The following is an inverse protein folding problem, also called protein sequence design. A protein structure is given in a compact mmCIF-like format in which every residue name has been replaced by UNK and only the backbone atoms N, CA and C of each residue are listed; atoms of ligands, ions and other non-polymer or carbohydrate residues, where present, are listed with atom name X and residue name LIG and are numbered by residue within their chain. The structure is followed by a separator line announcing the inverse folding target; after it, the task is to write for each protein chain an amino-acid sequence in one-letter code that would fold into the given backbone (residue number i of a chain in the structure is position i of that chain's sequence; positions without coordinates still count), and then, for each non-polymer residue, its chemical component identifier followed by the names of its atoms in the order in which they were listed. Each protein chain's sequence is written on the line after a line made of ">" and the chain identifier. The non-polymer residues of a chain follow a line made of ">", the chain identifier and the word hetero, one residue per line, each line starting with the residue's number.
data_IF_085113112410
#
_entry.id   IF_085113112410
#
_cell.length_a   1.000
_cell.length_b   1.000
_cell.length_c   1.000
_cell.angle_alpha   90.00
_cell.angle_beta   90.00
_cell.angle_gamma   90.00
#
_symmetry.space_group_name_H-M   'P 1'
#
loop_
_entity.id
_entity.type
_entity.pdbx_description
1 polymer ?
#
# COMPACT_ATOMS: atom_id res chain seq x y z
N UNK A 1 8.14 13.74 32.09
CA UNK A 1 6.81 13.10 31.39
C UNK A 1 6.68 11.57 31.77
N UNK A 2 5.99 11.23 32.68
CA UNK A 2 5.68 9.64 32.42
C UNK A 2 4.99 8.97 31.75
N UNK A 3 5.48 7.55 31.08
CA UNK A 3 4.63 6.91 30.90
C UNK A 3 5.07 5.30 31.94
N UNK A 4 3.63 5.30 32.72
CA UNK A 4 3.90 3.78 32.91
C UNK A 4 2.74 2.96 32.12
N UNK A 5 3.67 1.37 31.72
CA UNK A 5 2.58 0.42 31.25
C UNK A 5 3.01 -0.63 32.12
N UNK A 6 2.24 -1.03 33.44
CA UNK A 6 0.90 -1.70 33.21
C UNK A 6 0.60 -2.98 32.86
N UNK A 7 0.74 -4.11 33.56
CA UNK A 7 0.95 -5.48 33.45
C UNK A 7 -0.58 -6.09 33.56
N UNK A 8 -0.83 -6.98 32.69
CA UNK A 8 -2.44 -7.28 32.72
C UNK A 8 -1.88 -9.28 33.06
N UNK A 9 -2.36 -9.34 33.91
CA UNK A 9 -2.84 -10.71 34.00
C UNK A 9 -4.12 -11.47 34.38
N UNK A 10 -4.84 -12.28 33.37
CA UNK A 10 -6.26 -12.79 33.36
C UNK A 10 -6.28 -13.62 34.61
N UNK A 11 -7.36 -13.36 35.36
CA UNK A 11 -7.55 -14.30 36.50
C UNK A 11 -9.13 -14.67 35.76
N UNK A 12 -9.30 -15.99 35.08
CA UNK A 12 -10.38 -16.86 35.09
C UNK A 12 -11.19 -17.75 36.60
N UNK A 13 -11.87 -17.01 37.29
CA UNK A 13 -12.62 -17.66 38.54
C UNK A 13 -13.86 -18.05 37.70
N UNK A 14 -14.03 -19.50 37.58
CA UNK A 14 -15.41 -19.75 37.48
C UNK A 14 -15.95 -20.70 38.69
N UNK A 15 -16.51 -19.96 39.73
CA UNK A 15 -17.21 -20.55 40.48
C UNK A 15 -18.87 -21.55 40.23
N UNK A 16 -18.94 -22.89 40.34
CA UNK A 16 -20.07 -23.17 40.07
C UNK A 16 -20.64 -23.99 41.66
N UNK A 17 -22.16 -23.21 42.16
CA UNK A 17 -22.98 -22.77 42.33
C UNK A 17 -23.63 -24.15 43.03
N UNK A 18 -23.27 -24.45 44.24
CA UNK A 18 -24.02 -26.08 44.75
C UNK A 18 -25.46 -25.82 45.15
N UNK A 19 -26.53 -26.17 44.27
CA UNK A 19 -27.96 -26.51 45.12
C UNK A 19 -28.52 -27.52 45.73
N UNK A 20 -28.33 -27.66 47.05
CA UNK A 20 -29.36 -28.98 47.52
C UNK A 20 -30.85 -28.65 47.10
N UNK A 21 -31.41 -29.62 47.37
CA UNK A 21 -32.61 -29.53 47.72
C UNK A 21 -32.95 -31.04 48.51
N UNK A 22 -33.34 -30.69 50.37
CA UNK A 22 -33.73 -31.61 51.24
C UNK A 22 -35.31 -31.16 50.96
N UNK A 23 -36.27 -31.61 50.66
CA UNK A 23 -37.89 -32.43 51.36
C UNK A 23 -37.73 -33.65 51.79
N UNK A 24 -38.34 -34.09 52.42
CA UNK A 24 -39.03 -35.19 53.43
C UNK A 24 -40.70 -35.93 52.35
N UNK A 25 -40.71 -36.31 51.87
CA UNK A 25 -41.72 -37.06 52.36
C UNK A 25 -42.26 -38.58 52.20
N UNK A 26 -42.40 -39.28 53.00
CA UNK A 26 -43.06 -40.52 52.74
C UNK A 26 -43.91 -40.65 51.28
N UNK A 27 -43.89 -41.90 49.96
CA UNK A 27 -44.61 -42.64 49.24
C UNK A 27 -44.21 -43.83 48.97
N UNK A 28 -44.68 -45.17 49.59
CA UNK A 28 -44.87 -46.42 49.11
C UNK A 28 -44.75 -46.30 47.37
N UNK A 29 -43.78 -46.29 46.76
CA UNK A 29 -43.79 -46.98 45.29
C UNK A 29 -43.49 -47.82 45.26
N UNK A 30 -44.28 -49.02 45.22
CA UNK A 30 -44.18 -50.25 44.52
C UNK A 30 -42.84 -49.98 43.55
N UNK A 31 -41.95 -51.72 43.72
CA UNK A 31 -40.63 -51.23 43.00
C UNK A 31 -40.59 -51.74 41.36
N UNK A 32 -39.75 -50.61 40.69
CA UNK A 32 -39.90 -51.23 38.92
C UNK A 32 -38.42 -51.89 39.60
N UNK A 33 -38.55 -53.62 39.34
CA UNK A 33 -37.32 -54.30 39.88
C UNK A 33 -36.22 -54.66 38.94
N UNK A 34 -36.38 -53.38 38.13
CA UNK A 34 -35.65 -53.41 36.57
C UNK A 34 -34.50 -52.71 36.38
N UNK A 35 -34.73 -51.32 37.07
CA UNK A 35 -33.64 -50.23 36.76
C UNK A 35 -32.46 -50.10 37.50
N UNK A 36 -31.27 -50.55 36.83
CA UNK A 36 -29.99 -50.81 37.42
C UNK A 36 -29.42 -49.62 37.22
N UNK A 37 -29.89 -48.47 36.54
CA UNK A 37 -28.49 -47.63 36.48
C UNK A 37 -28.21 -47.62 34.77
N UNK A 38 -27.08 -46.55 34.57
CA UNK A 38 -26.42 -46.51 33.44
C UNK A 38 -25.31 -47.89 33.26
N UNK A 39 -24.43 -47.81 34.29
CA UNK A 39 -23.32 -48.54 34.16
C UNK A 39 -23.31 -49.96 34.55
N UNK A 40 -24.64 -50.18 34.71
CA UNK A 40 -24.95 -52.10 35.66
C UNK A 40 -25.54 -52.44 34.72
N UNK A 41 -26.48 -53.61 34.76
CA UNK A 41 -27.19 -54.37 34.01
C UNK A 41 -28.27 -55.55 34.82
N UNK A 42 -29.07 -55.74 34.78
CA UNK A 42 -29.78 -56.39 35.53
C UNK A 42 -29.97 -58.10 34.91
N UNK A 43 -29.52 -59.10 35.75
CA UNK A 43 -29.18 -60.18 35.72
C UNK A 43 -29.50 -61.33 37.08
N UNK A 44 -30.61 -61.93 36.61
CA UNK A 44 -31.94 -62.52 37.03
C UNK A 44 -32.11 -62.11 38.50
N UNK A 45 -33.23 -60.78 38.23
CA UNK A 45 -33.00 -59.94 39.19
C UNK A 45 -32.05 -59.60 40.00
N UNK A 46 -30.69 -59.26 39.62
CA UNK A 46 -29.58 -59.09 40.47
C UNK A 46 -29.00 -57.83 39.29
N UNK A 47 -28.81 -56.19 39.86
CA UNK A 47 -27.92 -55.43 39.40
C UNK A 47 -26.43 -56.04 39.34
N UNK A 48 -26.05 -55.91 38.22
CA UNK A 48 -23.97 -56.37 37.92
C UNK A 48 -23.57 -55.36 37.20
N UNK A 49 -22.58 -54.69 37.42
CA UNK A 49 -21.42 -53.41 36.84
C UNK A 49 -21.46 -54.47 35.35
N UNK A 50 -21.47 -53.67 34.33
CA UNK A 50 -20.93 -54.32 33.08
C UNK A 50 -19.62 -54.63 32.72
N UNK A 51 -18.48 -53.51 33.75
CA UNK A 51 -17.53 -54.25 34.30
C UNK A 51 -17.23 -54.94 35.50
N UNK A 52 -16.72 -56.27 35.65
CA UNK A 52 -16.42 -57.31 36.17
C UNK A 52 -15.31 -56.48 37.37
N UNK A 53 -14.42 -55.86 37.05
CA UNK A 53 -13.97 -55.36 38.33
C UNK A 53 -14.86 -54.56 39.07
N UNK A 54 -15.52 -53.86 38.98
CA UNK A 54 -16.15 -52.95 39.69
C UNK A 54 -17.47 -53.33 40.31
N UNK A 55 -17.92 -53.38 41.63
CA UNK A 55 -19.29 -53.62 42.34
C UNK A 55 -19.87 -51.78 42.65
N UNK A 56 -21.52 -53.20 42.50
CA UNK A 56 -22.51 -52.39 42.03
C UNK A 56 -22.92 -51.96 43.81
N UNK A 57 -23.39 -50.77 43.91
CA UNK A 57 -23.90 -50.17 45.06
C UNK A 57 -25.09 -50.09 44.70
N UNK A 58 -25.91 -50.66 45.26
CA UNK A 58 -27.59 -50.60 45.10
C UNK A 58 -27.97 -49.21 45.59
N UNK A 59 -27.89 -48.12 46.80
CA UNK A 59 -27.85 -47.01 47.34
C UNK A 59 -27.40 -46.28 46.55
N UNK A 60 -26.76 -46.03 45.59
CA UNK A 60 -25.85 -45.16 44.73
C UNK A 60 -26.74 -45.01 43.78
N UNK A 61 -27.23 -46.49 42.96
CA UNK A 61 -27.44 -47.48 41.57
C UNK A 61 -25.97 -47.25 40.73
N UNK A 62 -24.76 -47.47 41.44
CA UNK A 62 -23.86 -46.77 40.16
C UNK A 62 -22.53 -47.94 40.54
N UNK A 63 -21.46 -48.30 39.60
CA UNK A 63 -20.84 -49.08 39.46
C UNK A 63 -19.36 -47.85 39.90
N UNK A 64 -18.50 -48.45 41.09
CA UNK A 64 -17.30 -47.94 41.66
C UNK A 64 -16.38 -49.02 41.84
N UNK A 65 -15.26 -49.11 41.75
CA UNK A 65 -14.21 -50.11 42.19
C UNK A 65 -14.07 -50.16 43.58
N UNK A 66 -13.67 -51.13 44.23
CA UNK A 66 -13.49 -51.33 45.70
C UNK A 66 -12.44 -50.63 46.00
N UNK A 67 -12.38 -50.82 47.02
CA UNK A 67 -10.75 -51.03 48.26
C UNK A 67 -9.53 -49.39 47.61
N UNK A 68 -10.72 -48.39 47.04
CA UNK A 68 -10.07 -47.35 47.12
C UNK A 68 -9.64 -46.92 45.45
N UNK A 69 -9.68 -47.90 44.76
CA UNK A 69 -9.15 -48.11 43.50
C UNK A 69 -9.85 -47.35 42.88
N UNK A 70 -9.26 -46.71 41.64
CA UNK A 70 -10.18 -46.08 40.51
C UNK A 70 -9.97 -46.67 39.10
N UNK A 71 -11.65 -46.27 38.40
CA UNK A 71 -11.62 -46.66 37.18
C UNK A 71 -10.61 -46.23 36.34
N UNK A 72 -9.80 -46.82 35.84
CA UNK A 72 -8.59 -46.08 34.43
C UNK A 72 -9.19 -46.65 33.19
N UNK A 73 -10.45 -46.58 33.09
CA UNK A 73 -11.24 -47.21 31.28
C UNK A 73 -11.01 -48.24 31.13
N UNK A 74 -10.20 -49.26 31.77
CA UNK A 74 -10.15 -50.55 31.37
C UNK A 74 -10.29 -51.59 32.84
N UNK A 75 -9.83 -51.35 33.73
CA UNK A 75 -9.56 -51.94 34.81
C UNK A 75 -9.62 -51.43 36.21
N UNK A 76 -9.69 -51.68 37.42
CA UNK A 76 -10.02 -50.70 38.91
C UNK A 76 -8.55 -50.84 38.92
N UNK A 77 -7.82 -49.96 39.53
CA UNK A 77 -6.46 -50.07 40.17
C UNK A 77 -5.86 -48.95 40.98
N UNK A 78 -5.07 -48.94 41.63
CA UNK A 78 -4.64 -48.28 42.79
C UNK A 78 -4.29 -46.52 41.70
N UNK A 79 -4.85 -45.39 42.54
CA UNK A 79 -4.52 -43.68 42.01
C UNK A 79 -2.99 -43.56 42.23
N UNK A 80 -1.98 -43.74 41.77
CA UNK A 80 -0.77 -43.00 41.82
C UNK A 80 -0.21 -41.66 41.28
N UNK A 81 -1.65 -40.81 40.39
CA UNK A 81 -1.40 -40.10 39.42
C UNK A 81 -0.42 -40.60 37.83
N UNK A 82 0.11 -39.82 37.13
CA UNK A 82 0.41 -40.01 35.80
C UNK A 82 1.93 -40.67 36.01
N UNK A 83 2.92 -40.10 36.94
CA UNK A 83 4.06 -39.99 36.91
C UNK A 83 4.65 -41.31 37.80
N UNK A 84 3.85 -41.93 38.25
CA UNK A 84 4.27 -43.01 39.60
C UNK A 84 2.99 -44.92 38.61
N UNK A 85 3.54 -45.51 39.32
CA UNK A 85 2.65 -46.93 38.67
C UNK A 85 2.96 -47.56 40.36
N UNK A 86 1.93 -48.39 40.67
CA UNK A 86 1.57 -49.48 41.76
C UNK A 86 2.48 -50.28 41.82
N UNK A 87 3.56 -50.91 42.58
CA UNK A 87 3.84 -52.15 42.89
C UNK A 87 4.46 -52.49 44.17
N UNK A 88 4.65 -53.48 44.48
CA UNK A 88 4.72 -54.48 45.82
C UNK A 88 4.35 -53.53 47.32
N UNK A 89 2.64 -53.63 46.64
CA UNK A 89 2.06 -53.00 47.44
C UNK A 89 1.98 -51.25 48.03
N UNK A 90 2.94 -50.71 46.95
CA UNK A 90 2.75 -48.88 47.45
C UNK A 90 2.83 -47.77 45.55
N UNK A 91 2.64 -47.42 45.63
CA UNK A 91 2.80 -45.94 44.62
C UNK A 91 4.55 -46.09 44.46
N UNK A 92 5.20 -46.01 43.78
CA UNK A 92 6.51 -45.50 43.12
C UNK A 92 6.67 -45.14 41.62
N UNK A 93 7.81 -44.31 41.63
CA UNK A 93 7.97 -43.44 40.13
C UNK A 93 8.19 -44.21 39.35
N UNK A 94 8.05 -43.62 37.99
CA UNK A 94 8.37 -44.28 36.63
C UNK A 94 9.94 -44.06 36.01
N UNK A 95 10.48 -42.85 37.12
CA UNK A 95 11.82 -42.82 36.59
C UNK A 95 12.51 -42.81 38.01
N UNK A 96 13.73 -44.01 37.60
CA UNK A 96 14.63 -43.87 38.43
C UNK A 96 15.43 -42.38 39.31
N UNK A 97 15.32 -42.67 40.54
CA UNK A 97 15.99 -40.89 41.06
C UNK A 97 14.70 -40.06 41.98
N UNK A 98 13.86 -40.30 41.64
CA UNK A 98 12.45 -39.89 41.76
C UNK A 98 11.73 -40.39 43.23
N UNK A 99 11.71 -39.46 43.89
CA UNK A 99 10.43 -39.74 44.98
C UNK A 99 9.16 -39.62 45.10
N UNK A 100 8.23 -40.46 45.53
CA UNK A 100 6.40 -40.67 45.34
C UNK A 100 6.09 -39.57 46.25
N UNK A 101 5.27 -38.68 46.61
CA UNK A 101 5.01 -37.65 47.26
C UNK A 101 3.69 -38.29 47.64
N UNK A 102 2.68 -38.59 47.85
CA UNK A 102 1.21 -39.49 48.24
C UNK A 102 0.04 -38.11 48.69
N UNK A 103 1.02 -36.85 48.98
CA UNK A 103 -0.32 -36.17 49.42
C UNK A 103 -0.47 -35.58 47.76
N UNK A 104 0.13 -35.03 46.69
CA UNK A 104 0.60 -34.67 45.42
C UNK A 104 0.32 -35.55 44.36
N UNK A 105 0.25 -36.91 44.62
CA UNK A 105 0.33 -38.16 43.25
C UNK A 105 1.42 -37.76 42.51
N UNK A 106 2.36 -37.39 42.86
CA UNK A 106 3.49 -36.78 42.20
C UNK A 106 5.07 -37.33 42.39
N UNK A 107 6.02 -37.44 41.41
CA UNK A 107 7.30 -37.77 41.54
C UNK A 107 7.85 -36.81 41.27
N UNK A 108 9.00 -36.34 42.18
CA UNK A 108 9.90 -35.48 42.02
C UNK A 108 11.39 -35.59 42.72
N UNK A 109 12.27 -35.11 42.20
CA UNK A 109 13.59 -34.90 42.66
C UNK A 109 13.86 -34.30 43.98
N UNK A 110 14.52 -35.36 45.01
CA UNK A 110 14.77 -34.90 46.14
C UNK A 110 15.87 -33.88 46.03
N UNK A 111 16.20 -33.21 46.94
CA UNK A 111 17.61 -32.65 47.49
C UNK A 111 17.89 -31.76 46.30
N UNK A 112 16.67 -31.15 45.71
CA UNK A 112 17.08 -29.70 45.25
C UNK A 112 17.33 -29.56 43.78
N UNK A 113 16.88 -30.68 43.58
CA UNK A 113 17.25 -31.78 41.85
C UNK A 113 16.04 -31.14 41.46
N UNK A 114 15.94 -31.16 39.61
CA UNK A 114 15.06 -31.00 38.94
C UNK A 114 15.69 -32.33 37.85
N UNK A 115 14.82 -32.47 37.01
CA UNK A 115 14.41 -34.20 36.16
C UNK A 115 14.89 -33.43 34.92
N UNK A 116 15.89 -33.79 33.90
CA UNK A 116 16.57 -33.67 32.92
C UNK A 116 16.34 -34.31 31.99
N UNK A 117 14.79 -35.16 31.58
CA UNK A 117 14.32 -35.75 31.02
C UNK A 117 15.08 -37.00 31.18
N UNK A 118 16.24 -37.58 31.86
CA UNK A 118 16.87 -38.47 31.63
C UNK A 118 17.50 -38.69 33.63
N UNK A 119 17.71 -38.17 34.17
CA UNK A 119 18.21 -37.86 35.08
C UNK A 119 17.63 -36.89 36.51
N UNK A 120 18.06 -37.00 37.85
CA UNK A 120 17.93 -35.61 39.16
C UNK A 120 19.20 -35.27 38.67
N UNK A 121 19.09 -33.51 38.13
CA UNK A 121 20.77 -32.97 38.65
C UNK A 121 20.49 -31.88 39.17
N UNK A 122 21.26 -31.38 39.84
CA UNK A 122 21.54 -29.78 40.34
C UNK A 122 21.09 -28.67 39.23
N UNK A 123 20.01 -28.10 39.39
CA UNK A 123 19.70 -26.95 38.53
C UNK A 123 20.13 -25.33 38.71
N UNK A 124 21.45 -25.76 37.77
CA UNK A 124 22.74 -24.52 37.54
C UNK A 124 22.48 -23.68 36.50
N UNK A 125 21.21 -23.85 36.12
CA UNK A 125 20.81 -23.29 34.74
C UNK A 125 21.72 -23.46 33.48
N UNK A 126 21.02 -23.04 32.33
CA UNK A 126 22.24 -23.25 31.08
C UNK A 126 23.48 -23.01 30.78
N UNK A 127 24.13 -22.28 31.49
CA UNK A 127 25.83 -21.36 31.54
C UNK A 127 26.77 -21.83 32.46
N UNK A 128 26.00 -22.52 33.55
CA UNK A 128 26.82 -23.07 34.63
C UNK A 128 26.53 -24.67 34.67
N UNK A 129 27.53 -25.43 35.29
CA UNK A 129 27.63 -27.01 35.89
C UNK A 129 27.52 -27.07 37.19
N UNK A 130 27.15 -27.88 37.69
CA UNK A 130 27.45 -28.36 39.58
C UNK A 130 28.70 -29.22 39.63
N UNK A 131 29.69 -28.80 39.79
CA UNK A 131 31.05 -29.27 39.66
C UNK A 131 31.52 -28.52 41.50
N UNK A 132 32.03 -29.75 42.73
CA UNK A 132 32.64 -29.74 43.84
C UNK A 132 31.53 -29.01 44.63
N UNK A 133 30.50 -29.42 44.58
CA UNK A 133 29.23 -29.08 45.44
C UNK A 133 28.88 -27.57 45.39
N UNK A 134 28.76 -27.23 44.59
CA UNK A 134 28.64 -25.86 43.80
C UNK A 134 28.55 -25.47 42.28
N UNK A 135 27.66 -24.84 41.88
CA UNK A 135 26.84 -24.24 40.49
C UNK A 135 28.32 -23.55 40.22
N UNK A 136 28.92 -23.77 38.94
CA UNK A 136 29.86 -22.72 38.91
C UNK A 136 30.05 -22.57 37.07
N UNK A 137 30.49 -21.78 36.42
CA UNK A 137 30.41 -20.90 35.12
C UNK A 137 30.78 -21.69 34.48
N UNK A 138 30.46 -22.80 33.27
CA UNK A 138 30.77 -23.46 32.42
C UNK A 138 32.19 -22.17 31.37
N UNK A 139 31.93 -21.29 31.50
CA UNK A 139 33.40 -20.15 31.20
C UNK A 139 34.28 -19.69 32.95
N UNK A 140 35.49 -19.38 32.37
CA UNK A 140 36.07 -19.14 33.82
C UNK A 140 36.59 -18.15 34.16
N UNK A 141 36.10 -16.92 33.12
CA UNK A 141 36.09 -15.65 33.60
C UNK A 141 35.12 -15.12 34.16
N UNK A 142 33.86 -15.98 34.36
CA UNK A 142 32.59 -15.37 34.27
C UNK A 142 31.83 -16.09 35.84
N UNK A 143 31.27 -15.22 36.96
CA UNK A 143 30.92 -15.58 37.88
C UNK A 143 29.29 -15.94 38.00
N UNK A 144 29.36 -16.87 38.73
CA UNK A 144 28.28 -17.61 38.67
C UNK A 144 27.12 -16.70 39.96
N UNK A 145 26.06 -16.43 40.06
CA UNK A 145 24.90 -15.58 40.53
C UNK A 145 23.73 -16.94 40.93
N UNK A 146 23.50 -17.38 41.95
CA UNK A 146 22.83 -18.29 42.70
C UNK A 146 21.54 -17.83 42.55
N UNK A 147 21.29 -16.28 42.74
CA UNK A 147 19.78 -15.92 42.63
C UNK A 147 19.14 -16.23 41.09
N UNK A 148 19.83 -15.68 40.69
CA UNK A 148 19.20 -15.64 39.22
C UNK A 148 19.88 -16.83 38.08
N UNK A 149 20.40 -17.67 38.94
CA UNK A 149 21.15 -19.17 38.15
C UNK A 149 21.52 -18.35 36.75
N UNK A 150 22.48 -17.62 36.59
CA UNK A 150 23.04 -17.05 35.48
C UNK A 150 24.82 -16.99 35.44
N UNK A 151 25.35 -16.40 34.75
CA UNK A 151 26.81 -16.22 34.68
C UNK A 151 27.36 -14.92 34.03
N UNK A 152 27.79 -13.95 34.87
CA UNK A 152 28.18 -12.85 34.06
C UNK A 152 29.48 -12.56 34.20
N UNK A 153 30.23 -11.14 33.70
CA UNK A 153 31.40 -10.72 34.25
C UNK A 153 30.86 -9.44 35.07
N UNK A 154 31.61 -9.49 36.22
CA UNK A 154 31.57 -8.67 37.40
C UNK A 154 32.92 -7.53 37.18
N UNK A 155 32.50 -6.62 37.72
CA UNK A 155 33.12 -5.14 37.76
C UNK A 155 33.07 -4.76 36.34
N UNK A 156 31.90 -4.26 35.42
CA UNK A 156 32.07 -3.57 34.67
C UNK A 156 32.30 -4.12 33.65
N UNK A 157 32.61 -5.70 33.35
CA UNK A 157 33.07 -6.26 32.16
C UNK A 157 32.14 -6.18 31.56
N UNK A 158 31.75 -7.01 30.29
CA UNK A 158 31.62 -7.58 28.94
C UNK A 158 32.22 -8.48 28.78
N UNK A 159 31.64 -10.07 28.51
CA UNK A 159 32.25 -11.59 27.55
C UNK A 159 32.16 -10.88 26.17
N UNK A 160 33.22 -10.76 25.69
CA UNK A 160 34.06 -10.91 24.29
C UNK A 160 33.72 -11.87 23.85
N UNK A 161 32.89 -13.59 24.06
CA UNK A 161 33.34 -14.57 23.99
C UNK A 161 34.07 -15.24 23.70
N UNK A 162 35.01 -14.87 24.57
CA UNK A 162 36.73 -15.61 25.24
C UNK A 162 37.11 -15.13 26.58
N UNK A 163 36.49 -13.78 26.73
CA UNK A 163 37.14 -13.55 28.00
C UNK A 163 36.41 -12.15 28.81
N UNK A 164 36.09 -11.74 29.82
CA UNK A 164 35.35 -10.90 29.87
C UNK A 164 36.67 -9.43 30.03
N UNK A 165 36.35 -8.20 29.34
CA UNK A 165 36.86 -7.50 29.27
C UNK A 165 36.46 -6.11 30.00
N UNK A 166 37.14 -4.78 30.24
CA UNK A 166 35.95 -3.94 30.48
C UNK A 166 35.39 -3.27 29.43
N UNK A 167 34.28 -2.74 29.58
CA UNK A 167 33.44 -2.05 28.79
C UNK A 167 33.99 -0.75 28.28
N UNK A 168 34.45 -0.67 27.24
CA UNK A 168 35.42 0.58 26.68
C UNK A 168 34.13 1.26 25.65
N UNK A 169 33.52 0.19 25.01
CA UNK A 169 32.47 0.94 23.84
C UNK A 169 33.63 0.35 22.71
N UNK A 170 32.87 0.48 21.23
CA UNK A 170 33.23 -0.06 19.96
C UNK A 170 34.82 0.73 19.94
N UNK A 171 34.95 2.08 20.02
CA UNK A 171 35.89 3.04 19.75
C UNK A 171 37.56 3.09 20.19
N UNK A 172 37.19 2.50 21.86
CA UNK A 172 38.18 2.63 22.90
C UNK A 172 38.74 1.28 23.18
N UNK A 173 40.00 1.03 24.03
CA UNK A 173 40.31 -0.25 24.18
C UNK A 173 40.54 0.56 25.65
N UNK A 174 40.41 -0.87 26.30
CA UNK A 174 41.24 -0.90 28.08
C UNK A 174 42.76 -0.43 28.04
N UNK A 175 43.24 0.12 28.30
CA UNK A 175 45.08 0.46 28.05
C UNK A 175 45.58 1.37 29.26
N UNK A 176 46.25 0.59 30.41
CA UNK A 176 47.10 2.01 31.71
C UNK A 176 45.72 1.67 32.85
N UNK A 177 44.85 0.94 32.80
CA UNK A 177 43.82 1.39 33.78
C UNK A 177 42.87 2.12 33.55
N UNK A 178 42.87 2.57 32.27
CA UNK A 178 41.77 3.15 31.70
C UNK A 178 40.69 2.85 30.60
N UNK A 179 40.08 3.50 29.89
CA UNK A 179 39.87 3.41 28.47
C UNK A 179 40.43 4.90 27.99
N UNK A 180 40.82 4.35 26.45
CA UNK A 180 41.67 5.15 25.64
C UNK A 180 41.20 4.90 23.89
N UNK A 181 40.80 5.95 23.47
CA UNK A 181 40.50 6.01 22.26
C UNK A 181 41.40 5.19 21.11
N UNK A 182 41.09 4.23 19.98
CA UNK A 182 41.90 3.78 19.23
C UNK A 182 42.07 4.68 18.33
N UNK A 183 42.18 5.71 18.10
CA UNK A 183 42.22 7.06 17.50
C UNK A 183 43.15 8.22 18.72
N UNK A 184 44.21 8.81 18.55
CA UNK A 184 45.13 9.38 18.89
C UNK A 184 44.40 10.59 19.24
N UNK A 185 43.66 11.13 18.36
CA UNK A 185 42.91 12.61 18.15
C UNK A 185 42.37 12.63 18.71
N UNK A 186 41.44 11.53 19.37
CA UNK A 186 40.00 11.78 19.97
C UNK A 186 40.45 11.49 20.92
N UNK A 187 39.52 12.11 22.27
CA UNK A 187 39.21 12.02 23.23
C UNK A 187 38.06 11.22 23.82
N UNK A 188 38.65 10.00 24.77
CA UNK A 188 37.72 9.41 24.93
C UNK A 188 36.78 10.05 26.43
N UNK A 189 35.16 9.92 26.34
CA UNK A 189 34.02 10.57 26.98
C UNK A 189 33.74 9.49 28.19
N UNK A 190 34.01 9.48 29.39
CA UNK A 190 33.95 7.99 30.24
C UNK A 190 32.28 7.93 30.56
N UNK A 191 31.34 8.99 30.58
CA UNK A 191 29.87 8.61 30.60
C UNK A 191 29.56 8.00 29.56
N UNK A 192 29.96 8.79 28.69
CA UNK A 192 29.23 8.41 26.71
C UNK A 192 29.58 6.81 26.68
N UNK A 193 30.53 6.75 26.75
CA UNK A 193 32.11 5.32 26.30
C UNK A 193 31.84 6.09 24.80
N UNK A 194 32.10 7.42 24.30
CA UNK A 194 31.97 7.80 23.00
C UNK A 194 34.08 8.40 23.01
N UNK A 195 34.19 8.04 21.72
CA UNK A 195 35.47 9.27 21.41
C UNK A 195 35.28 9.99 20.18
N UNK A 196 35.71 11.14 20.75
CA UNK A 196 35.19 12.42 20.06
C UNK A 196 36.21 13.62 19.60
N UNK A 197 36.33 14.44 19.05
CA UNK A 197 37.42 14.88 18.70
C UNK A 197 37.10 16.66 19.45
N UNK A 198 38.28 17.15 20.03
CA UNK A 198 37.90 18.03 21.05
C UNK A 198 38.03 19.48 20.39
N UNK A 199 37.82 20.59 21.34
CA UNK A 199 38.04 22.24 20.43
C UNK A 199 37.62 22.30 19.26
N UNK A 200 36.57 21.89 18.64
CA UNK A 200 35.49 21.89 17.74
C UNK A 200 36.14 21.61 16.58
N UNK A 201 36.88 20.49 16.42
CA UNK A 201 37.45 19.73 14.96
C UNK A 201 36.60 18.19 15.17
N UNK A 202 36.61 18.03 13.64
CA UNK A 202 36.01 17.63 13.44
C UNK A 202 36.36 15.96 13.07
N UNK A 203 36.01 15.04 12.89
CA UNK A 203 36.70 13.28 12.34
C UNK A 203 36.92 13.98 11.01
N UNK A 204 38.02 13.38 9.95
CA UNK A 204 38.09 13.61 8.59
C UNK A 204 38.09 12.04 8.12
N UNK A 205 38.13 11.47 8.86
CA UNK A 205 38.42 10.10 8.49
C UNK A 205 39.50 9.25 9.12
N UNK A 206 40.64 10.06 9.33
CA UNK A 206 42.37 10.22 9.60
C UNK A 206 42.76 10.46 10.85
N UNK A 207 42.17 11.96 10.77
CA UNK A 207 42.54 12.67 11.94
C UNK A 207 41.41 13.76 12.00
N UNK A 208 41.48 14.59 13.49
CA UNK A 208 40.21 15.35 14.14
C UNK A 208 41.05 16.61 13.35
N UNK A 209 40.39 17.81 12.70
CA UNK A 209 40.16 18.96 11.94
C UNK A 209 39.23 19.92 11.93
N UNK A 210 39.70 21.23 11.90
CA UNK A 210 38.76 22.12 11.79
C UNK A 210 37.98 22.22 10.92
N UNK A 211 36.16 22.01 11.68
CA UNK A 211 34.92 22.08 10.81
C UNK A 211 35.12 23.10 9.71
N UNK A 212 35.53 23.05 8.61
CA UNK A 212 35.38 24.46 7.48
C UNK A 212 33.97 24.06 6.43
N UNK A 213 33.57 22.92 6.80
CA UNK A 213 32.60 22.30 5.77
C UNK A 213 33.25 21.66 4.65
N UNK A 214 32.21 21.06 3.53
CA UNK A 214 33.13 19.80 2.65
C UNK A 214 33.94 21.51 1.36
N UNK A 215 33.52 22.11 1.16
CA UNK A 215 34.28 23.33 0.07
C UNK A 215 35.55 24.59 0.47
N UNK A 216 35.48 24.00 2.01
CA UNK A 216 36.61 24.96 2.46
C UNK A 216 37.83 24.23 2.74
N UNK A 217 38.53 24.75 3.19
CA UNK A 217 40.08 24.37 4.23
C UNK A 217 40.28 25.10 5.28
N UNK A 218 41.12 24.61 6.56
CA UNK A 218 41.86 25.38 7.44
C UNK A 218 42.92 25.67 7.09
N UNK A 219 43.76 26.93 6.55
CA UNK A 219 44.96 27.53 6.17
C UNK A 219 45.22 28.77 7.33
N UNK A 220 45.96 28.85 7.24
CA UNK A 220 46.52 30.05 8.31
C UNK A 220 45.91 30.48 9.15
N UNK A 221 45.42 29.62 10.26
CA UNK A 221 44.45 30.13 11.44
C UNK A 221 43.05 30.00 11.07
N UNK A 222 42.51 29.76 9.79
CA UNK A 222 41.37 30.61 9.04
C UNK A 222 40.80 29.76 8.08
N UNK A 223 39.27 29.53 8.02
CA UNK A 223 38.99 28.46 6.91
C UNK A 223 38.93 29.60 5.81
N UNK A 224 39.53 29.16 4.60
CA UNK A 224 39.19 29.38 3.48
C UNK A 224 38.45 28.77 2.30
N UNK A 225 38.22 29.21 1.38
CA UNK A 225 37.78 28.45 0.07
C UNK A 225 38.46 27.66 -0.74
N UNK A 226 38.08 26.35 -0.82
CA UNK A 226 39.34 26.06 -2.25
C UNK A 226 39.39 26.64 -3.20
N UNK A 227 38.59 27.05 -3.95
CA UNK A 227 38.05 28.18 -4.39
C UNK A 227 38.41 29.25 -4.28
N UNK A 228 39.63 30.11 -4.90
CA UNK A 228 40.04 31.37 -4.77
C UNK A 228 39.06 32.93 -4.95
N UNK A 229 38.37 32.98 -6.17
CA UNK A 229 36.94 33.51 -6.30
C UNK A 229 35.83 33.11 -5.86
N UNK A 230 35.80 32.47 -4.34
CA UNK A 230 34.96 32.10 -3.79
C UNK A 230 35.28 32.84 -1.89
N UNK A 231 34.10 33.18 -1.51
CA UNK A 231 34.19 34.09 -0.61
C UNK A 231 33.54 32.95 0.69
N UNK A 232 34.31 33.05 1.96
CA UNK A 232 34.30 31.97 3.07
C UNK A 232 32.79 32.66 3.73
N UNK A 233 32.08 32.06 4.04
CA UNK A 233 31.25 32.32 4.93
C UNK A 233 30.92 31.80 6.25
N UNK A 234 31.75 32.16 7.74
CA UNK A 234 32.06 31.59 8.66
C UNK A 234 30.81 31.09 9.13
N UNK A 235 29.61 32.23 9.53
CA UNK A 235 27.99 31.37 9.99
C UNK A 235 27.05 30.05 9.21
N UNK A 236 27.63 29.87 8.54
CA UNK A 236 26.92 28.99 6.96
C UNK A 236 28.45 27.71 6.95
N UNK A 237 29.91 27.89 7.31
CA UNK A 237 30.57 27.26 6.91
C UNK A 237 30.77 26.72 5.10
N UNK A 238 29.59 28.05 4.53
CA UNK A 238 29.91 27.73 2.97
C UNK A 238 30.88 28.70 2.32
N UNK A 239 30.99 28.26 0.99
CA UNK A 239 32.06 28.81 -0.21
C UNK A 239 30.48 29.19 -1.09
N UNK A 240 30.33 30.69 -1.52
CA UNK A 240 30.02 31.43 -2.27
C UNK A 240 30.78 32.82 -3.19
N UNK A 241 29.97 32.59 -4.04
CA UNK A 241 30.13 33.76 -5.19
C UNK A 241 29.80 34.81 -4.87
N UNK A 242 30.38 36.42 -4.25
CA UNK A 242 30.06 37.35 -3.88
C UNK A 242 29.54 38.73 -5.32
N UNK A 243 28.53 39.09 -4.81
CA UNK A 243 28.28 40.69 -6.13
C UNK A 243 26.97 39.74 -7.16
N UNK A 244 26.49 38.75 -6.44
CA UNK A 244 24.88 38.18 -7.48
C UNK A 244 25.83 37.47 -8.31
N UNK A 245 27.17 37.06 -8.12
CA UNK A 245 27.38 35.91 -9.54
C UNK A 245 27.52 34.74 -9.00
N UNK A 246 27.62 33.21 -9.90
CA UNK A 246 27.36 32.04 -9.87
C UNK A 246 28.65 31.51 -9.62
N UNK A 247 28.73 30.33 -9.22
CA UNK A 247 29.97 29.37 -9.73
C UNK A 247 29.89 28.43 -10.76
N UNK A 248 30.13 28.94 -12.22
CA UNK A 248 30.11 27.80 -13.57
C UNK A 248 31.11 26.70 -13.39
N UNK A 249 31.81 26.61 -12.23
CA UNK A 249 32.19 25.04 -12.05
C UNK A 249 34.00 25.63 -12.12
N UNK A 250 34.48 26.84 -12.81
CA UNK A 250 35.37 27.00 -12.84
C UNK A 250 36.35 28.13 -11.93
N UNK A 251 35.08 29.69 -12.61
CA UNK A 251 34.99 30.51 -11.53
C UNK A 251 33.73 31.21 -11.40
N UNK A 252 33.83 32.33 -10.24
CA UNK A 252 32.84 33.11 -10.28
C UNK A 252 32.53 34.12 -11.47
N UNK A 253 31.19 34.03 -11.74
CA UNK A 253 30.68 34.48 -13.51
C UNK A 253 29.37 35.04 -12.87
N UNK A 254 28.74 36.48 -13.37
CA UNK A 254 27.65 36.72 -13.26
C UNK A 254 26.30 36.32 -14.15
N UNK A 255 25.30 35.53 -12.82
CA UNK A 255 24.31 35.18 -13.31
C UNK A 255 23.63 35.79 -14.45
N UNK A 256 23.38 35.41 -15.73
CA UNK A 256 22.80 35.80 -16.64
C UNK A 256 21.78 34.92 -17.50
N UNK A 257 21.28 33.58 -16.09
CA UNK A 257 20.48 32.91 -16.54
C UNK A 257 21.24 31.90 -17.63
N UNK A 258 19.96 31.24 -18.34
CA UNK A 258 20.77 30.17 -19.30
C UNK A 258 20.45 30.45 -20.54
N UNK A 259 19.71 31.61 -21.08
CA UNK A 259 19.44 32.75 -22.02
C UNK A 259 20.37 33.44 -22.64
N UNK A 260 20.99 34.35 -21.75
CA UNK A 260 21.71 35.30 -22.32
C UNK A 260 23.62 34.85 -21.19
N UNK A 261 24.05 35.67 -21.81
CA UNK A 261 25.57 35.70 -21.60
C UNK A 261 26.09 37.25 -21.49
N UNK A 262 27.61 37.14 -20.73
CA UNK A 262 28.06 38.16 -20.07
C UNK A 262 28.68 38.63 -20.79
N UNK A 263 28.47 39.92 -21.64
CA UNK A 263 28.94 40.69 -22.62
C UNK A 263 28.99 42.10 -22.08
N UNK A 264 30.60 42.32 -22.64
CA UNK A 264 30.34 44.14 -21.85
C UNK A 264 30.06 44.81 -21.36
N UNK A 265 30.10 44.28 -19.75
CA UNK A 265 29.33 45.28 -18.96
C UNK A 265 27.86 44.45 -18.57
N UNK A 266 27.51 43.96 -19.09
CA UNK A 266 25.96 43.31 -19.22
C UNK A 266 25.41 42.06 -19.70
N UNK A 267 24.46 41.68 -19.11
CA UNK A 267 23.62 40.22 -20.01
C UNK A 267 22.96 40.47 -21.15
N UNK A 268 23.81 40.09 -21.90
CA UNK A 268 22.60 39.80 -23.37
C UNK A 268 22.07 38.56 -24.06
N UNK A 269 21.23 38.67 -24.44
CA UNK A 269 20.60 37.08 -24.94
C UNK A 269 21.42 36.54 -25.58
N UNK A 270 21.31 35.23 -25.97
CA UNK A 270 22.41 34.61 -26.96
C UNK A 270 21.08 34.51 -28.39
N UNK A 271 20.39 34.47 -28.69
CA UNK A 271 19.53 34.79 -29.45
C UNK A 271 19.57 36.13 -29.80
N UNK A 272 19.35 36.58 -31.12
CA UNK A 272 19.41 38.31 -31.51
C UNK A 272 17.99 38.35 -31.70
N UNK A 273 17.34 39.60 -31.71
CA UNK A 273 16.12 40.53 -31.44
C UNK A 273 15.39 40.07 -30.09
N UNK A 274 16.01 39.24 -29.08
CA UNK A 274 15.24 39.46 -27.61
C UNK A 274 15.80 40.27 -27.05
N UNK A 275 15.26 41.00 -25.78
CA UNK A 275 15.75 41.64 -24.91
C UNK A 275 15.79 41.04 -23.10
N UNK A 276 17.10 41.25 -23.08
CA UNK A 276 17.18 40.59 -21.49
C UNK A 276 16.57 41.26 -20.56
N UNK A 277 15.76 40.64 -19.63
CA UNK A 277 15.46 40.97 -18.38
C UNK A 277 16.05 40.68 -17.12
N UNK A 278 16.51 41.83 -16.57
CA UNK A 278 17.41 41.97 -15.52
C UNK A 278 16.72 41.08 -14.43
N UNK A 279 15.17 41.72 -13.93
CA UNK A 279 14.81 40.87 -12.89
C UNK A 279 14.24 39.57 -12.69
N UNK A 280 14.06 38.77 -13.97
CA UNK A 280 13.50 37.40 -14.29
C UNK A 280 14.79 36.61 -14.84
N UNK A 281 16.01 37.25 -15.13
CA UNK A 281 17.06 36.44 -16.25
C UNK A 281 16.40 35.73 -17.16
N UNK A 282 15.34 36.43 -17.83
CA UNK A 282 15.17 35.50 -18.96
C UNK A 282 14.95 36.88 -20.57
N UNK A 283 15.19 36.19 -21.72
CA UNK A 283 15.20 36.55 -22.94
C UNK A 283 13.89 36.15 -23.78
N UNK A 284 13.29 37.09 -24.10
CA UNK A 284 11.89 37.81 -24.71
C UNK A 284 11.48 38.61 -25.82
N UNK A 285 11.07 38.26 -26.52
CA UNK A 285 10.97 39.52 -27.59
C UNK A 285 10.02 40.71 -26.93
N UNK A 286 10.42 41.84 -27.52
CA UNK A 286 9.87 43.22 -26.89
C UNK A 286 8.58 43.41 -27.93
N UNK A 287 7.66 44.35 -27.52
CA UNK A 287 6.43 45.05 -28.26
C UNK A 287 5.82 44.33 -28.78
N UNK A 288 4.81 43.04 -28.10
CA UNK A 288 3.81 41.57 -28.26
C UNK A 288 4.59 41.06 -29.60
N UNK A 289 5.70 40.85 -29.52
CA UNK A 289 6.36 40.02 -30.86
C UNK A 289 6.73 38.71 -30.07
N UNK A 290 6.75 37.24 -30.93
CA UNK A 290 6.91 36.26 -30.63
C UNK A 290 7.81 35.61 -31.35
N UNK A 291 8.82 34.52 -30.99
CA UNK A 291 9.69 33.70 -31.58
C UNK A 291 9.70 32.88 -32.16
N UNK A 292 9.82 32.95 -33.70
CA UNK A 292 9.56 32.13 -34.51
C UNK A 292 10.46 30.85 -34.75
N UNK A 293 11.19 31.10 -34.10
CA UNK A 293 12.71 30.64 -34.10
C UNK A 293 14.17 30.62 -34.67
N UNK A 294 14.09 31.69 -35.35
CA UNK A 294 15.39 32.66 -36.04
C UNK A 294 15.24 33.98 -35.20
N UNK A 295 13.95 34.71 -35.30
CA UNK A 295 13.66 36.60 -34.75
C UNK A 295 12.43 36.22 -33.94
N UNK A 296 12.16 37.54 -33.48
CA UNK A 296 11.10 38.00 -32.99
C UNK A 296 9.98 38.53 -34.01
N UNK A 297 9.01 38.37 -34.57
CA UNK A 297 8.31 38.40 -35.50
C UNK A 297 6.59 38.67 -34.91
N UNK A 298 5.57 39.51 -35.44
CA UNK A 298 4.64 39.67 -34.98
C UNK A 298 3.58 38.16 -35.10
N UNK A 299 2.77 38.10 -34.04
CA UNK A 299 2.06 37.38 -34.10
C UNK A 299 0.83 37.30 -34.41
N UNK A 300 0.69 37.00 -35.73
CA UNK A 300 -0.85 36.85 -36.50
C UNK A 300 -1.75 35.66 -36.36
N UNK A 301 -1.08 34.37 -35.60
CA UNK A 301 -1.74 33.58 -35.65
C UNK A 301 -1.20 32.68 -36.99
N UNK A 302 -1.78 31.15 -36.91
CA UNK A 302 -0.93 30.46 -38.07
C UNK A 302 -1.39 30.51 -39.15
N UNK A 303 -2.49 31.57 -39.64
CA UNK A 303 -3.59 31.68 -41.41
C UNK A 303 -3.05 32.55 -41.77
N UNK A 304 -2.20 33.91 -40.88
CA UNK A 304 -2.33 35.17 -41.49
C UNK A 304 -0.51 35.28 -41.76
N UNK A 305 -0.32 36.59 -41.73
CA UNK A 305 1.28 37.39 -42.04
C UNK A 305 1.13 37.96 -41.67
N UNK A 306 2.23 39.30 -41.81
CA UNK A 306 2.23 40.55 -41.39
C UNK A 306 2.67 40.86 -42.02
N UNK A 307 2.20 41.59 -43.20
CA UNK A 307 2.32 42.85 -44.40
C UNK A 307 2.02 43.76 -43.59
N UNK A 308 2.59 45.31 -44.26
CA UNK A 308 2.06 46.45 -44.41
C UNK A 308 1.43 47.61 -43.01
N UNK A 309 2.37 46.87 -41.77
CA UNK A 309 2.27 47.04 -40.53
C UNK A 309 0.91 46.21 -40.15
N UNK A 310 0.12 45.31 -40.80
CA UNK A 310 -0.77 44.34 -39.86
C UNK A 310 -1.06 43.03 -40.44
N UNK A 311 -1.09 42.39 -39.90
CA UNK A 311 -1.42 40.85 -39.59
C UNK A 311 -2.74 41.05 -40.68
N UNK A 312 -2.66 39.91 -42.23
CA UNK A 312 -3.45 39.96 -43.51
C UNK A 312 -3.64 38.08 -43.40
N UNK A 313 -4.50 37.87 -43.62
CA UNK A 313 -4.56 36.64 -44.22
C UNK A 313 -4.05 36.06 -45.43
N UNK A 314 -3.29 34.78 -45.08
CA UNK A 314 -2.42 34.17 -46.54
C UNK A 314 -3.73 34.06 -47.91
N UNK A 315 -5.38 33.23 -47.34
CA UNK A 315 -5.92 33.55 -47.97
C UNK A 315 -6.77 34.62 -48.40
N UNK A 316 -6.54 34.85 -49.95
CA UNK A 316 -7.65 36.20 -50.03
C UNK A 316 -8.74 36.79 -49.76
N UNK A 317 -9.13 35.78 -50.11
CA UNK A 317 -10.53 35.72 -49.41
C UNK A 317 -11.26 35.34 -47.79
N UNK A 318 -10.41 35.53 -47.11
CA UNK A 318 -10.93 35.28 -45.62
C UNK A 318 -10.55 36.85 -45.08
N UNK A 319 -11.09 37.24 -44.18
CA UNK A 319 -11.07 38.50 -43.32
C UNK A 319 -10.53 38.04 -42.08
N UNK A 320 -8.92 38.71 -41.67
CA UNK A 320 -8.41 38.19 -40.19
C UNK A 320 -9.10 38.97 -39.22
N UNK A 321 -9.69 38.40 -38.24
CA UNK A 321 -10.10 38.78 -37.10
C UNK A 321 -9.30 38.89 -35.87
N UNK A 322 -8.36 40.38 -35.27
CA UNK A 322 -7.35 40.57 -34.89
C UNK A 322 -7.68 40.30 -32.80
N UNK A 323 -8.55 40.12 -32.75
CA UNK A 323 -9.07 39.32 -31.63
C UNK A 323 -8.68 37.96 -31.49
N UNK A 324 -9.31 37.10 -32.18
CA UNK A 324 -8.84 35.87 -32.19
C UNK A 324 -7.64 35.23 -33.12
N UNK A 325 -7.03 36.62 -33.47
CA UNK A 325 -5.77 36.20 -34.46
C UNK A 325 -6.11 34.88 -35.71
N UNK A 326 -7.11 35.07 -35.96
CA UNK A 326 -7.62 33.90 -36.79
C UNK A 326 -8.34 34.37 -38.76
N UNK A 327 -8.03 33.45 -39.50
CA UNK A 327 -8.50 33.73 -40.61
C UNK A 327 -10.02 32.97 -40.78
N UNK A 328 -11.38 33.65 -41.27
CA UNK A 328 -12.21 32.91 -41.09
C UNK A 328 -13.10 33.70 -43.15
N UNK A 329 -14.00 33.00 -42.89
CA UNK A 329 -14.82 34.21 -44.12
C UNK A 329 -16.08 35.03 -43.24
N UNK A 330 -16.15 35.52 -44.04
CA UNK A 330 -17.33 36.95 -43.74
C UNK A 330 -18.64 36.79 -44.86
N UNK A 331 -19.77 36.74 -43.56
CA UNK A 331 -20.95 36.64 -44.76
C UNK A 331 -21.42 35.53 -44.10
N UNK A 332 -21.28 34.42 -43.28
CA UNK A 332 -21.91 32.68 -43.20
C UNK A 332 -21.68 31.99 -44.54
N UNK A 333 -20.25 32.74 -45.23
CA UNK A 333 -19.79 31.69 -46.37
C UNK A 333 -18.63 30.75 -45.25
N UNK A 334 -18.48 29.69 -45.97
CA UNK A 334 -17.44 28.51 -45.76
C UNK A 334 -16.04 28.42 -46.84
N UNK A 335 -15.17 27.91 -46.58
CA UNK A 335 -14.10 27.56 -46.85
C UNK A 335 -14.39 26.38 -47.97
N UNK A 336 -14.11 26.43 -48.86
CA UNK A 336 -14.34 25.27 -50.03
C UNK A 336 -13.02 24.52 -50.02
N UNK A 337 -11.63 24.82 -49.47
CA UNK A 337 -10.63 24.42 -50.01
C UNK A 337 -9.82 25.77 -51.14
N UNK A 338 -10.33 26.59 -51.58
CA UNK A 338 -9.84 27.32 -52.43
C UNK A 338 -10.55 29.35 -52.45
N UNK A 339 -11.72 29.40 -52.40
CA UNK A 339 -12.37 30.32 -51.72
C UNK A 339 -13.66 30.50 -51.00
N UNK A 340 -14.12 31.48 -50.83
CA UNK A 340 -14.81 31.19 -49.49
C UNK A 340 -16.71 31.60 -50.40
N UNK A 341 -17.59 30.47 -50.36
CA UNK A 341 -18.54 30.12 -50.95
C UNK A 341 -19.70 30.03 -50.13
N UNK A 342 -21.09 30.59 -50.53
CA UNK A 342 -22.15 30.11 -49.82
C UNK A 342 -22.51 28.59 -49.51
N UNK A 343 -22.53 28.59 -48.09
CA UNK A 343 -22.95 27.24 -47.44
C UNK A 343 -24.35 26.96 -47.83
N UNK A 344 -24.38 25.87 -49.22
CA UNK A 344 -25.81 25.34 -49.37
C UNK A 344 -25.84 23.82 -49.26
N UNK A 345 -24.82 23.09 -48.58
CA UNK A 345 -24.78 22.23 -48.20
C UNK A 345 -24.37 21.03 -49.07
N UNK A 346 -24.52 19.93 -49.16
CA UNK A 346 -23.42 18.66 -50.04
C UNK A 346 -25.26 18.58 -51.60
N UNK A 347 -26.27 18.59 -50.89
CA UNK A 347 -27.15 18.71 -51.94
C UNK A 347 -27.63 19.62 -52.93
N UNK A 348 -27.08 20.50 -52.62
CA UNK A 348 -26.69 21.84 -54.04
C UNK A 348 -26.24 23.04 -54.04
N UNK A 349 -26.51 23.31 -54.97
CA UNK A 349 -25.54 24.47 -55.45
C UNK A 349 -25.70 26.02 -55.43
N UNK A 350 -25.19 27.02 -55.31
CA UNK A 350 -25.58 28.11 -55.40
C UNK A 350 -25.86 29.06 -56.41
N UNK A 351 -27.03 29.28 -56.74
CA UNK A 351 -27.68 29.35 -58.56
C UNK A 351 -28.13 30.68 -58.59
N UNK A 352 -27.90 31.36 -59.48
CA UNK A 352 -29.11 33.09 -59.12
C UNK A 352 -29.33 33.61 -57.71
N UNK A 353 -28.07 33.99 -56.78
CA UNK A 353 -28.66 34.25 -55.62
C UNK A 353 -29.23 33.58 -54.74
N UNK A 354 -29.58 31.84 -54.77
CA UNK A 354 -30.08 31.00 -54.11
C UNK A 354 -29.09 29.90 -54.24
N UNK A 355 -29.58 29.05 -52.74
CA UNK A 355 -29.33 27.51 -52.95
C UNK A 355 -30.43 26.84 -53.38
N UNK A 356 -30.02 26.18 -54.61
CA UNK A 356 -30.81 25.56 -55.34
C UNK A 356 -30.20 24.08 -55.61
N UNK A 357 -31.28 22.68 -55.01
CA UNK A 357 -30.87 21.74 -55.08
C UNK A 357 -30.60 21.02 -56.37
N UNK A 358 -29.48 19.84 -56.44
CA UNK A 358 -28.97 19.62 -57.34
C UNK A 358 -29.77 18.72 -58.59
N UNK A 359 -30.56 17.95 -57.64
CA UNK A 359 -31.93 16.94 -58.30
C UNK A 359 -32.92 17.88 -58.53
N UNK A 360 -33.43 17.53 -59.70
CA UNK A 360 -34.50 18.31 -60.27
C UNK A 360 -36.08 17.41 -59.38
N UNK A 361 -36.93 18.54 -59.41
CA UNK A 361 -38.64 18.20 -57.96
C UNK A 361 -37.68 18.33 -56.54
N UNK A 362 -36.69 18.64 -56.59
CA UNK A 362 -36.32 18.58 -55.09
C UNK A 362 -36.15 20.08 -54.83
N UNK A 363 -36.67 20.33 -53.39
CA UNK A 363 -37.25 21.10 -52.79
C UNK A 363 -36.08 21.83 -51.79
N UNK A 364 -35.18 22.86 -51.84
CA UNK A 364 -34.21 23.05 -51.12
C UNK A 364 -34.61 24.07 -49.10
N UNK A 365 -34.06 23.50 -48.12
CA UNK A 365 -34.83 23.75 -47.05
C UNK A 365 -33.66 24.89 -46.45
N UNK A 366 -33.82 26.27 -46.09
CA UNK A 366 -32.57 26.87 -45.93
C UNK A 366 -32.14 26.65 -44.26
N UNK A 367 -33.19 26.58 -43.46
CA UNK A 367 -32.58 26.35 -42.12
C UNK A 367 -32.19 24.49 -42.13
N UNK A 368 -32.24 23.69 -42.54
CA UNK A 368 -31.58 22.69 -42.70
C UNK A 368 -29.95 22.04 -43.63
N UNK A 369 -30.26 23.37 -44.70
CA UNK A 369 -29.27 23.39 -45.78
C UNK A 369 -29.22 21.79 -46.49
N UNK A 370 -30.70 21.42 -46.82
CA UNK A 370 -30.85 20.19 -47.33
C UNK A 370 -31.62 20.25 -48.26
N UNK A 371 -31.81 19.47 -49.44
CA UNK A 371 -32.73 18.95 -50.42
C UNK A 371 -33.59 18.18 -50.33
N UNK A 372 -35.31 18.10 -49.76
CA UNK A 372 -35.98 17.23 -49.60
C UNK A 372 -37.14 17.55 -50.69
N UNK A 373 -37.54 16.02 -51.34
CA UNK A 373 -39.09 15.91 -51.98
C UNK A 373 -40.19 16.44 -50.85
N UNK A 374 -40.89 17.57 -51.59
CA UNK A 374 -42.31 18.13 -51.36
C UNK A 374 -43.51 17.28 -51.31
N UNK A 375 -44.58 17.23 -50.46
CA UNK A 375 -45.91 17.04 -50.88
C UNK A 375 -46.04 15.39 -50.51
N UNK A 376 -45.21 14.81 -49.41
CA UNK A 376 -44.67 13.38 -48.91
C UNK A 376 -44.26 12.46 -49.81
N UNK A 377 -43.81 12.93 -51.26
CA UNK A 377 -43.09 12.00 -52.32
C UNK A 377 -41.37 11.99 -51.30
N UNK A 378 -40.77 10.55 -52.07
CA UNK A 378 -39.13 9.95 -51.59
C UNK A 378 -38.74 10.34 -52.69
N UNK A 379 -37.33 10.65 -52.68
CA UNK A 379 -36.64 10.09 -53.66
C UNK A 379 -35.96 9.05 -54.29
N UNK A 380 -36.23 8.34 -54.90
CA UNK A 380 -36.25 7.20 -55.46
C UNK A 380 -34.84 7.04 -56.36
N UNK A 381 -33.62 8.08 -56.50
CA UNK A 381 -32.38 7.87 -56.99
C UNK A 381 -32.86 8.64 -58.40
N UNK A 382 -34.46 8.75 -59.26
CA UNK A 382 -34.33 9.71 -60.25
C UNK A 382 -34.93 10.70 -60.49
N UNK A 383 -36.29 10.97 -59.36
CA UNK A 383 -37.08 11.80 -59.28
C UNK A 383 -37.84 11.58 -57.76
N UNK A 384 -38.71 12.64 -57.81
CA UNK A 384 -39.62 12.43 -56.29
C UNK A 384 -40.93 11.80 -56.95
N UNK A 385 -41.47 10.77 -55.89
CA UNK A 385 -42.16 9.70 -56.09
C UNK A 385 -42.88 9.68 -55.04
N UNK A 386 -44.16 9.50 -54.68
CA UNK A 386 -44.85 8.74 -54.16
C UNK A 386 -44.81 7.75 -52.90
N UNK A 387 -43.91 7.84 -52.21
CA UNK A 387 -43.69 6.08 -51.32
C UNK A 387 -45.09 5.67 -50.62
N UNK A 388 -45.55 4.86 -51.63
CA UNK A 388 -46.23 3.69 -51.51
C UNK A 388 -46.10 2.15 -50.67
N UNK A 389 -44.52 2.16 -50.52
CA UNK A 389 -43.79 1.14 -49.92
C UNK A 389 -43.41 0.12 -50.99
N UNK A 390 -42.91 -0.82 -51.06
CA UNK A 390 -42.40 -1.69 -51.84
C UNK A 390 -43.34 -2.79 -52.87
N UNK A 391 -44.68 -3.00 -52.45
CA UNK A 391 -45.97 -4.08 -53.05
C UNK A 391 -47.10 -3.47 -53.71
N UNK A 392 -47.15 -2.13 -53.12
CA UNK A 392 -48.39 -1.42 -54.12
C UNK A 392 -47.43 -0.15 -54.76
N UNK A 393 -48.14 0.56 -55.28
CA UNK A 393 -47.96 1.39 -56.88
C UNK A 393 -48.69 2.51 -56.57
N UNK A 394 -48.39 3.98 -57.13
CA UNK A 394 -49.14 5.26 -57.23
C UNK A 394 -49.95 5.20 -58.21
N UNK A 395 -51.56 4.93 -58.24
CA UNK A 395 -52.70 4.88 -59.43
C UNK A 395 -53.56 5.54 -58.72
N UNK A 396 -54.25 6.53 -60.02
CA UNK A 396 -55.29 7.07 -60.11
C UNK A 396 -55.34 8.04 -58.22
N UNK A 397 -54.92 8.54 -58.07
CA UNK A 397 -55.22 9.24 -56.55
C UNK A 397 -54.34 8.60 -55.58
N UNK A 398 -54.06 7.19 -55.49
CA UNK A 398 -54.01 6.69 -54.18
C UNK A 398 -52.90 5.26 -54.25
N UNK A 399 -52.27 4.99 -53.38
CA UNK A 399 -51.32 3.68 -53.56
C UNK A 399 -52.64 2.44 -53.27
N UNK A 400 -52.50 1.14 -54.59
CA UNK A 400 -53.13 0.31 -54.94
C UNK A 400 -52.15 -0.68 -55.04
N UNK A 401 -52.06 -1.90 -54.23
CA UNK A 401 -51.88 -3.02 -54.23
C UNK A 401 -51.42 -3.64 -55.74
N UNK A 402 -50.22 -4.10 -56.02
CA UNK A 402 -50.12 -4.37 -57.29
C UNK A 402 -50.54 -5.88 -57.23
N UNK A 403 -50.97 -6.84 -56.47
CA UNK A 403 -51.27 -8.47 -56.19
C UNK A 403 -52.97 -7.86 -56.00
N UNK A 404 -53.93 -8.22 -57.26
CA UNK A 404 -55.20 -8.61 -56.46
C UNK A 404 -55.95 -9.16 -55.82
N UNK A 405 -57.06 -9.07 -54.85
CA UNK A 405 -56.95 -9.22 -53.79
C UNK A 405 -56.26 -8.73 -52.68
N UNK A 406 -55.66 -7.95 -52.67
CA UNK A 406 -54.93 -7.09 -51.25
C UNK A 406 -55.84 -5.43 -51.09
N UNK A 407 -56.12 -5.12 -50.09
CA UNK A 407 -55.87 -4.03 -49.57
C UNK A 407 -54.49 -3.02 -49.10
N UNK A 408 -54.44 -2.16 -49.62
CA UNK A 408 -53.42 -1.02 -49.37
C UNK A 408 -53.60 -0.54 -48.12
N UNK A 409 -52.95 -1.01 -46.66
CA UNK A 409 -52.50 -0.48 -45.66
C UNK A 409 -51.71 1.16 -45.66
N UNK A 410 -52.54 2.20 -45.95
CA UNK A 410 -51.61 3.43 -45.77
C UNK A 410 -50.69 3.88 -44.57
N UNK A 411 -51.29 3.39 -43.24
CA UNK A 411 -50.30 3.24 -42.01
C UNK A 411 -49.26 2.63 -42.17
N UNK A 412 -49.35 1.85 -42.98
CA UNK A 412 -47.91 0.35 -43.03
C UNK A 412 -47.28 0.53 -43.97
N UNK A 413 -48.00 1.20 -45.14
CA UNK A 413 -47.57 1.27 -46.45
C UNK A 413 -46.89 0.17 -47.27
N UNK A 414 -47.93 -0.74 -46.28
CA UNK A 414 -47.72 -2.38 -46.98
C UNK A 414 -49.20 -2.57 -47.84
N UNK A 415 -49.52 -4.12 -48.35
CA UNK A 415 -50.68 -4.70 -48.49
C UNK A 415 -50.94 -5.81 -47.98
N UNK A 416 -52.16 -5.71 -47.46
CA UNK A 416 -53.00 -6.80 -46.85
C UNK A 416 -53.97 -7.37 -47.76
N UNK A 417 -53.86 -8.46 -46.42
CA UNK A 417 -55.22 -9.46 -47.69
C UNK A 417 -56.33 -8.49 -47.06
N UNK A 418 -58.11 -8.32 -48.18
CA UNK A 418 -58.67 -8.25 -47.53
C UNK A 418 -59.92 -8.87 -46.81
N UNK A 419 -60.10 -8.71 -45.61
CA UNK A 419 -60.76 -9.43 -44.90
C UNK A 419 -61.88 -10.39 -45.63
N UNK A 420 -61.96 -11.68 -45.41
CA UNK A 420 -62.73 -12.84 -46.21
C UNK A 420 -62.64 -13.16 -47.44
N UNK A 421 -61.03 -12.65 -48.28
CA UNK A 421 -60.67 -13.03 -49.07
C UNK A 421 -59.61 -13.76 -50.08
N UNK A 422 -58.57 -14.45 -48.82
CA UNK A 422 -57.79 -15.35 -48.81
C UNK A 422 -57.97 -16.35 -48.78
N UNK A 423 -58.04 -17.29 -48.91
CA UNK A 423 -57.89 -18.53 -49.10
C UNK A 423 -56.69 -19.02 -48.49
N UNK A 424 -56.05 -20.02 -47.53
CA UNK A 424 -55.14 -20.00 -47.45
C UNK A 424 -55.09 -21.85 -47.65
N UNK A 425 -54.48 -22.38 -48.78
CA UNK A 425 -54.52 -23.83 -48.79
C UNK A 425 -54.30 -24.33 -47.53
N UNK A 426 -55.10 -25.68 -47.51
CA UNK A 426 -54.30 -26.32 -46.25
C UNK A 426 -53.64 -27.48 -47.50
N UNK A 427 -52.27 -28.03 -46.92
CA UNK A 427 -51.59 -28.52 -47.82
C UNK A 427 -51.45 -29.70 -48.64
#
# INVERSE_FOLDING_TARGET
>A
MLFKHLILTAVCSLQSVSATPVVDSELLARGDYNNCGKDATNQYGVCVCRNGDMKYDAKTQTCSCTDGKVWTGTKCEYDCGKDALYQYGKCVCRNAGQEYDAKTKSCSCTGGKVWTGTKCEYDCGKDASYKNGKCVCNKADQEYDAKTKSCSCTGGKIWTGTKCVYDCGKEASWSNGKCVCNHKDKSYDEKTKICSCTGGTVWTGTKCEHDCGKDAVFEYGKCVCRHRDQHYDEASKTCSCTDGKIWNGQKCVYDCGKQASWNNGKCVCNEQDKSFDDKTKTCSCTGGKIWNGQKCVYDCGADAIFEYGKCVCKSQDKSYDEKTKSCSCTGGKVWNGQKCVHDCGKDASYSNGQCVCLHKDQHYDDKSKTCACTGGKTWNGSQCVYDCGKDAVYQYGKCVCRNEGFAYDAASKTCKCAKGKCYSPPY
#
